data_IF_157536117347
#
_entry.id   IF_157536117347
#
_cell.length_a   1.000
_cell.length_b   1.000
_cell.length_c   1.000
_cell.angle_alpha   90.00
_cell.angle_beta   90.00
_cell.angle_gamma   90.00
#
_symmetry.space_group_name_H-M   'P 1'
#
loop_
_entity.id
_entity.type
_entity.pdbx_description
1 polymer ?
#
# COMPACT_ATOMS: atom_id res chain seq x y z
N UNK A 1 15.01 -11.14 2.95
CA UNK A 1 14.77 -9.70 2.28
C UNK A 1 14.70 -8.86 3.75
N UNK A 2 15.41 -9.39 4.99
CA UNK A 2 15.60 -8.49 5.71
C UNK A 2 16.14 -6.67 5.85
N UNK A 3 15.73 -5.71 6.42
CA UNK A 3 16.23 -4.58 6.38
C UNK A 3 16.45 -4.16 4.60
N UNK A 4 15.37 -5.02 3.39
CA UNK A 4 15.05 -3.85 2.24
C UNK A 4 14.06 -2.78 2.28
N UNK A 5 14.33 -1.88 1.86
CA UNK A 5 13.78 -0.39 1.98
C UNK A 5 13.07 -0.32 0.35
N UNK A 6 11.82 -0.21 0.13
CA UNK A 6 11.52 0.02 -0.93
C UNK A 6 10.03 1.22 -0.48
N UNK A 7 10.95 2.10 -1.37
CA UNK A 7 10.59 3.77 -1.33
C UNK A 7 9.30 3.78 -2.44
N UNK A 8 8.15 5.42 -2.31
CA UNK A 8 7.35 5.23 -3.67
C UNK A 8 6.56 6.63 -3.54
N UNK A 9 6.37 7.13 -4.32
CA UNK A 9 5.68 8.34 -4.45
C UNK A 9 4.63 8.82 -5.26
N UNK A 10 3.86 10.10 -4.71
CA UNK A 10 2.64 9.84 -5.47
C UNK A 10 2.68 10.45 -6.64
N UNK A 11 1.31 9.98 -7.72
CA UNK A 11 1.63 10.74 -9.07
C UNK A 11 2.26 12.30 -9.29
N UNK A 12 1.89 13.49 -8.56
CA UNK A 12 2.05 14.26 -8.04
C UNK A 12 3.35 15.01 -7.61
N UNK A 13 3.76 14.24 -6.72
CA UNK A 13 5.34 14.13 -6.51
C UNK A 13 6.22 13.74 -7.59
N UNK A 14 5.84 13.14 -8.52
CA UNK A 14 6.47 12.48 -9.30
C UNK A 14 6.83 12.98 -10.97
N UNK A 15 5.43 13.82 -10.64
CA UNK A 15 5.28 15.17 -12.03
C UNK A 15 5.76 16.62 -11.75
N UNK A 16 6.27 16.43 -10.30
CA UNK A 16 6.82 17.64 -9.91
C UNK A 16 8.26 17.80 -9.35
N UNK A 17 8.97 16.29 -9.60
CA UNK A 17 10.18 16.23 -9.21
C UNK A 17 11.03 16.54 -10.23
N UNK A 18 12.43 17.14 -10.56
CA UNK A 18 13.16 16.70 -11.60
C UNK A 18 13.71 15.70 -12.08
N UNK A 19 14.05 15.67 -13.61
CA UNK A 19 13.90 13.85 -13.94
C UNK A 19 14.99 13.62 -13.13
N UNK A 20 16.71 14.44 -12.85
CA UNK A 20 17.28 14.20 -11.67
C UNK A 20 17.20 12.85 -10.40
N UNK A 21 16.09 13.37 -9.85
CA UNK A 21 15.18 12.89 -8.91
C UNK A 21 15.29 11.37 -9.51
N UNK A 22 14.88 10.48 -10.48
CA UNK A 22 15.12 9.48 -10.67
C UNK A 22 13.73 8.62 -10.46
N UNK A 23 12.32 9.65 -10.11
CA UNK A 23 11.01 9.19 -10.06
C UNK A 23 10.61 8.89 -10.92
N UNK A 24 10.06 7.08 -11.65
CA UNK A 24 9.32 6.51 -12.70
C UNK A 24 8.31 6.57 -12.47
N UNK A 25 7.17 6.48 -13.39
CA UNK A 25 5.47 5.89 -13.15
C UNK A 25 5.66 4.82 -13.13
N UNK A 26 3.95 4.41 -12.32
CA UNK A 26 3.79 3.08 -12.37
C UNK A 26 4.16 2.47 -13.91
N UNK A 27 4.42 0.66 -13.96
CA UNK A 27 4.29 0.21 -14.96
C UNK A 27 2.43 -0.11 -14.97
N UNK A 28 2.33 0.02 -16.35
CA UNK A 28 0.68 0.34 -16.67
C UNK A 28 0.24 -1.57 -16.87
N UNK A 29 1.27 -2.02 -17.14
CA UNK A 29 1.32 -3.76 -16.19
C UNK A 29 1.40 -4.45 -15.51
N UNK A 30 1.74 -3.63 -14.46
CA UNK A 30 2.13 -4.22 -12.90
C UNK A 30 0.69 -4.66 -12.27
N UNK A 31 1.27 -5.76 -11.47
CA UNK A 31 0.19 -7.02 -11.00
C UNK A 31 -0.91 -6.68 -10.14
N UNK A 32 -0.40 -5.68 -9.64
CA UNK A 32 -1.33 -5.27 -8.07
C UNK A 32 -1.74 -3.95 -8.86
N UNK A 33 -3.37 -3.26 -9.13
CA UNK A 33 -3.88 -2.48 -9.55
C UNK A 33 -4.93 -1.66 -9.12
N UNK A 34 -4.74 -0.56 -8.70
CA UNK A 34 -6.36 0.22 -7.88
C UNK A 34 -7.49 -0.25 -8.77
N UNK A 35 -8.31 -0.59 -7.95
CA UNK A 35 -9.97 -1.05 -8.76
C UNK A 35 -10.37 0.32 -9.26
N UNK A 36 -10.17 0.89 -10.38
CA UNK A 36 -10.24 2.40 -10.20
C UNK A 36 -10.28 2.36 -11.73
N UNK A 37 -11.10 3.12 -12.70
CA UNK A 37 -11.29 3.30 -13.90
C UNK A 37 -10.25 4.99 -13.82
N UNK A 38 -9.09 4.98 -14.52
CA UNK A 38 -8.07 5.35 -14.70
C UNK A 38 -8.49 7.22 -15.85
N UNK A 39 -9.62 6.51 -16.48
CA UNK A 39 -9.62 7.01 -17.63
C UNK A 39 -11.05 8.18 -17.43
N UNK A 40 -11.48 7.98 -16.32
CA UNK A 40 -12.65 8.16 -15.74
C UNK A 40 -11.91 9.36 -14.78
N UNK A 41 -12.23 10.97 -14.61
CA UNK A 41 -11.40 11.94 -14.52
C UNK A 41 -11.90 12.11 -12.75
N UNK A 42 -12.85 11.94 -12.49
CA UNK A 42 -13.61 11.50 -10.90
C UNK A 42 -13.02 10.45 -10.38
N UNK A 43 -12.44 9.37 -11.16
CA UNK A 43 -12.30 8.52 -10.30
C UNK A 43 -10.38 8.37 -10.40
N UNK A 44 -9.66 8.82 -11.45
CA UNK A 44 -8.04 9.31 -11.40
C UNK A 44 -7.41 9.21 -10.16
N UNK A 45 -7.84 10.07 -9.52
CA UNK A 45 -7.31 10.58 -8.04
C UNK A 45 -7.26 9.20 -7.35
N UNK A 46 -8.09 8.29 -7.53
CA UNK A 46 -8.10 7.27 -6.71
C UNK A 46 -6.64 5.89 -7.53
N UNK A 47 -5.94 6.25 -8.16
CA UNK A 47 -5.11 5.17 -9.57
C UNK A 47 -3.76 6.35 -8.72
N UNK A 48 -2.79 5.21 -9.06
CA UNK A 48 -1.44 5.58 -9.24
C UNK A 48 -1.50 6.29 -7.91
N UNK A 49 -1.54 5.68 -6.74
CA UNK A 49 -0.90 5.90 -5.27
C UNK A 49 0.45 5.23 -4.84
N UNK A 50 1.09 6.35 -4.13
CA UNK A 50 2.66 5.94 -3.68
C UNK A 50 2.03 4.14 -3.24
N UNK A 51 1.10 4.37 -2.47
CA UNK A 51 0.78 2.48 -1.84
C UNK A 51 1.41 1.41 -3.43
N UNK A 52 0.59 2.16 -4.05
CA UNK A 52 0.27 0.97 -5.85
C UNK A 52 1.70 1.18 -6.09
N UNK A 53 2.76 1.65 -5.91
CA UNK A 53 3.91 1.95 -5.93
C UNK A 53 4.73 0.86 -5.66
N UNK A 54 5.21 0.68 -3.86
CA UNK A 54 5.39 -0.06 -3.24
C UNK A 54 5.25 -1.19 -3.01
N UNK A 55 3.73 -1.66 -3.27
CA UNK A 55 3.46 -3.28 -3.42
C UNK A 55 3.67 -3.20 -4.51
N UNK A 56 3.80 -3.09 -5.52
CA UNK A 56 4.69 -3.93 -6.59
C UNK A 56 5.90 -3.83 -6.77
N UNK A 57 6.95 -2.63 -6.38
CA UNK A 57 7.96 -3.23 -6.22
C UNK A 57 8.31 -3.96 -4.90
N UNK A 58 7.92 -4.35 -3.96
CA UNK A 58 8.03 -5.65 -3.10
C UNK A 58 7.49 -6.73 -3.64
N UNK A 59 6.44 -6.66 -4.66
CA UNK A 59 5.83 -8.29 -4.91
C UNK A 59 6.73 -8.62 -6.09
N UNK A 60 7.33 -7.71 -6.63
CA UNK A 60 8.07 -8.34 -7.78
C UNK A 60 9.78 -8.69 -7.66
N UNK A 61 10.50 -7.85 -6.13
CA UNK A 61 11.14 -8.17 -5.72
C UNK A 61 11.21 -9.58 -4.47
N UNK A 62 10.21 -9.98 -3.96
CA UNK A 62 9.54 -11.15 -3.48
C UNK A 62 8.99 -12.17 -4.68
N UNK A 63 8.59 -12.13 -5.76
CA UNK A 63 8.24 -13.21 -6.78
C UNK A 63 9.42 -13.85 -7.21
N UNK A 64 10.76 -12.95 -7.33
CA UNK A 64 11.91 -13.07 -7.68
C UNK A 64 12.55 -14.11 -6.65
N UNK A 65 12.08 -14.16 -5.86
CA UNK A 65 12.88 -14.64 -4.58
C UNK A 65 12.07 -16.34 -4.01
N UNK A 66 10.87 -15.95 -4.27
CA UNK A 66 9.79 -16.89 -3.65
C UNK A 66 8.87 -16.94 -4.89
N UNK A 67 9.16 -18.39 -5.59
CA UNK A 67 8.08 -18.74 -6.74
C UNK A 67 6.45 -18.69 -6.48
N UNK A 68 6.61 -18.89 -5.12
CA UNK A 68 5.34 -19.94 -4.48
C UNK A 68 4.88 -18.62 -3.29
N UNK A 69 4.18 -17.84 -3.93
CA UNK A 69 3.46 -16.76 -2.80
C UNK A 69 3.22 -17.13 -1.64
N UNK A 70 2.82 -18.51 -1.31
CA UNK A 70 2.67 -19.14 0.32
C UNK A 70 3.53 -19.20 0.78
N UNK A 71 4.82 -19.15 0.55
CA UNK A 71 5.91 -19.15 1.18
C UNK A 71 6.47 -18.32 1.66
N UNK A 72 5.68 -16.66 1.35
CA UNK A 72 6.23 -15.61 1.51
C UNK A 72 5.70 -15.46 3.29
N UNK A 73 6.54 -15.85 4.14
CA UNK A 73 6.08 -15.21 5.73
C UNK A 73 6.99 -14.27 6.13
N UNK A 74 6.12 -13.47 7.29
CA UNK A 74 6.88 -12.60 7.77
C UNK A 74 5.90 -11.08 8.34
N UNK A 75 7.08 -10.10 8.25
CA UNK A 75 6.25 -8.66 8.43
C UNK A 75 6.93 -7.88 7.66
N UNK A 76 6.26 -7.09 6.81
CA UNK A 76 6.18 -5.75 5.73
C UNK A 76 5.39 -4.53 6.42
N UNK A 77 6.51 -3.85 6.86
CA UNK A 77 6.54 -2.49 7.27
C UNK A 77 6.16 -1.29 6.50
N UNK A 78 4.66 -0.94 6.23
CA UNK A 78 4.35 -0.09 5.27
C UNK A 78 4.14 1.30 6.02
N UNK A 79 4.88 2.28 5.57
CA UNK A 79 4.59 3.27 6.44
C UNK A 79 4.66 4.88 5.35
N UNK A 80 3.21 5.58 5.53
CA UNK A 80 3.21 6.64 5.13
C UNK A 80 3.34 7.96 5.01
N UNK A 81 4.12 8.91 4.52
CA UNK A 81 4.00 10.33 5.15
C UNK A 81 2.79 10.97 4.94
N UNK A 82 1.83 10.34 4.74
CA UNK A 82 0.63 11.76 4.79
C UNK A 82 -0.21 11.11 6.05
N UNK A 83 -0.27 12.58 6.46
CA UNK A 83 -1.01 12.32 8.15
C UNK A 83 -2.33 12.24 8.25
N UNK A 84 -2.89 12.27 7.24
CA UNK A 84 -4.89 11.67 7.12
C UNK A 84 -4.78 10.10 7.22
N UNK A 85 -3.70 9.81 7.15
CA UNK A 85 -3.96 7.98 7.15
C UNK A 85 -3.50 7.40 5.55
N UNK A 86 -4.24 6.40 5.46
CA UNK A 86 -4.22 5.72 4.51
C UNK A 86 -5.58 5.69 3.74
N UNK A 87 -5.63 6.29 2.54
CA UNK A 87 -6.61 6.27 1.42
C UNK A 87 -8.00 5.42 1.81
N UNK A 88 -9.21 5.88 1.75
CA UNK A 88 -9.95 4.66 1.57
C UNK A 88 -10.31 3.23 0.62
N UNK A 89 -10.03 4.05 -0.51
CA UNK A 89 -9.93 3.38 -1.73
C UNK A 89 -8.93 2.70 -1.58
N UNK A 90 -7.50 2.80 -1.50
CA UNK A 90 -6.22 1.61 -0.81
C UNK A 90 -6.54 0.82 -0.40
N UNK A 91 -7.83 0.73 0.94
CA UNK A 91 -7.91 -0.39 1.68
C UNK A 91 -9.00 -0.80 1.24
N UNK A 92 -9.97 -0.73 0.43
CA UNK A 92 -11.37 -1.32 -0.03
C UNK A 92 -11.13 -2.73 0.21
N UNK A 93 -12.21 -3.37 -0.14
CA UNK A 93 -11.95 -4.69 0.52
C UNK A 93 -11.81 -5.34 1.22
N UNK A 94 -11.50 -5.10 2.70
CA UNK A 94 -11.44 -5.52 3.93
C UNK A 94 -13.22 -5.24 4.79
N UNK A 95 -13.44 -6.42 4.50
CA UNK A 95 -15.11 -6.25 5.21
C UNK A 95 -15.71 -7.49 3.74
N UNK A 96 -17.21 -7.82 4.20
CA UNK A 96 -18.17 -8.44 3.34
C UNK A 96 -17.96 -7.84 1.72
N UNK A 97 -18.20 -9.06 0.86
CA UNK A 97 -17.89 -8.69 -0.42
C UNK A 97 -18.18 -7.48 -1.37
N UNK A 98 -16.70 -6.77 -1.45
CA UNK A 98 -16.77 -5.59 -2.12
C UNK A 98 -16.49 -5.86 -3.36
N UNK A 99 -17.03 -5.56 -4.00
CA UNK A 99 -16.58 -5.66 -6.00
C UNK A 99 -15.37 -4.08 -6.39
N UNK A 100 -14.99 -3.61 -5.29
CA UNK A 100 -13.39 -2.87 -4.96
C UNK A 100 -12.54 -3.48 -4.45
N UNK A 101 -11.19 -4.07 -4.48
CA UNK A 101 -10.30 -4.62 -3.82
C UNK A 101 -9.26 -3.62 -3.89
N UNK A 102 -9.30 -2.93 -3.20
CA UNK A 102 -7.62 -1.63 -2.99
C UNK A 102 -6.47 -2.73 -2.77
N UNK A 103 -5.22 -2.14 -3.26
CA UNK A 103 -3.84 -2.17 -3.03
C UNK A 103 -3.51 -3.60 -2.13
N UNK A 104 -3.76 -2.50 -0.84
CA UNK A 104 -3.24 -3.43 -0.22
C UNK A 104 -4.64 -4.63 0.26
N UNK A 105 -5.34 -4.84 -0.08
CA UNK A 105 -6.20 -5.70 0.40
C UNK A 105 -5.60 -6.98 -0.82
N UNK A 106 -5.63 -6.11 -2.75
CA UNK A 106 -4.73 -7.68 -3.14
C UNK A 106 -3.54 -8.39 -3.08
N UNK A 107 -2.79 -7.19 -2.49
CA UNK A 107 -1.10 -7.76 -1.85
C UNK A 107 -1.50 -8.51 -0.68
N UNK A 108 -2.26 -8.65 0.41
CA UNK A 108 -2.73 -9.49 1.47
C UNK A 108 -3.00 -10.51 1.14
N UNK A 109 -4.07 -10.92 -0.26
CA UNK A 109 -4.42 -11.95 -0.32
C UNK A 109 -3.59 -12.43 -1.27
N UNK A 110 -2.45 -12.12 -2.42
CA UNK A 110 -1.78 -13.09 -3.11
C UNK A 110 -0.52 -13.22 -2.07
N UNK A 111 -0.06 -12.45 -1.06
CA UNK A 111 0.91 -13.18 0.04
C UNK A 111 0.10 -13.37 1.19
N UNK A 112 -0.91 -14.54 1.79
CA UNK A 112 -1.60 -14.80 2.47
C UNK A 112 -1.37 -14.99 4.08
N UNK A 113 0.08 -15.61 3.87
CA UNK A 113 0.99 -15.65 5.45
C UNK A 113 1.87 -14.29 5.59
N UNK A 114 1.80 -13.07 4.92
CA UNK A 114 2.60 -11.92 5.13
C UNK A 114 1.65 -11.36 6.00
N UNK A 115 2.59 -10.89 6.79
CA UNK A 115 1.72 -9.49 7.89
C UNK A 115 2.38 -8.28 7.64
N UNK A 116 1.15 -7.35 7.21
CA UNK A 116 1.58 -6.06 6.52
C UNK A 116 0.94 -5.08 7.69
N UNK A 117 2.02 -4.70 8.33
CA UNK A 117 1.96 -3.34 9.61
C UNK A 117 1.99 -2.30 8.89
N UNK A 118 0.87 -1.62 8.64
CA UNK A 118 1.14 -0.14 8.31
C UNK A 118 1.21 0.90 9.26
N UNK A 119 1.51 2.13 8.71
CA UNK A 119 1.78 3.35 9.96
C UNK A 119 1.43 4.37 9.07
N UNK A 120 1.35 5.46 9.42
CA UNK A 120 0.83 6.92 8.51
C UNK A 120 1.62 8.00 10.41
N UNK A 121 2.40 9.15 9.63
CA UNK A 121 2.77 9.50 10.14
C UNK A 121 1.77 10.83 11.02
N UNK A 122 1.90 11.11 12.06
CA UNK A 122 1.00 11.86 13.43
C UNK A 122 1.63 13.07 12.81
N UNK A 123 1.32 14.13 12.82
CA UNK A 123 1.02 15.68 13.16
C UNK A 123 -0.07 16.19 14.16
N UNK A 124 0.70 16.80 15.16
CA UNK A 124 0.48 17.52 16.19
C UNK A 124 -0.95 18.06 15.93
N UNK A 125 -2.15 18.38 16.43
CA UNK A 125 -3.26 18.95 16.52
C UNK A 125 -4.31 18.35 15.45
N UNK A 126 -3.59 16.99 14.98
CA UNK A 126 -4.48 16.23 13.38
C UNK A 126 -4.94 14.76 14.47
N UNK A 127 -6.18 14.48 14.34
CA UNK A 127 -6.75 13.69 14.63
C UNK A 127 -6.43 12.16 13.85
N UNK A 128 -5.58 11.49 14.88
CA UNK A 128 -5.72 9.61 14.77
C UNK A 128 -6.84 8.92 14.80
N UNK A 129 -7.32 7.90 13.70
CA UNK A 129 -8.01 7.41 13.38
C UNK A 129 -7.48 5.87 12.64
N UNK A 130 -8.56 4.94 12.92
CA UNK A 130 -8.11 3.73 12.30
C UNK A 130 -7.29 3.41 10.86
N UNK A 131 -7.20 4.53 10.06
CA UNK A 131 -6.41 4.40 8.83
C UNK A 131 -4.78 4.87 9.01
N UNK A 132 -4.90 5.57 10.24
CA UNK A 132 -3.51 5.18 10.49
C UNK A 132 -2.59 4.44 10.73
N UNK A 133 -3.07 3.43 11.59
CA UNK A 133 -2.28 2.31 12.25
C UNK A 133 -3.37 1.13 12.14
N UNK A 134 -2.62 0.13 11.71
CA UNK A 134 -3.51 -1.25 11.37
C UNK A 134 -2.96 -2.38 10.84
N UNK A 135 -3.53 -3.32 10.70
CA UNK A 135 -2.68 -4.70 10.24
C UNK A 135 -3.22 -5.26 9.42
N UNK A 136 -2.56 -5.92 8.52
CA UNK A 136 -3.64 -6.45 7.52
C UNK A 136 -2.66 -7.96 7.04
N UNK A 137 -3.82 -9.04 7.07
CA UNK A 137 -3.10 -10.30 6.74
C UNK A 137 -4.66 -11.56 6.06
N UNK A 138 -4.19 -11.91 5.07
CA UNK A 138 -4.84 -12.40 4.29
C UNK A 138 -6.48 -11.99 4.00
N UNK A 139 -6.12 -10.55 3.40
CA UNK A 139 -7.58 -9.72 2.97
C UNK A 139 -8.19 -9.63 4.59
N UNK A 140 -7.97 -9.20 5.35
CA UNK A 140 -8.59 -8.96 6.86
C UNK A 140 -7.52 -7.93 7.25
N UNK A 141 -8.39 -6.88 7.65
CA UNK A 141 -7.92 -6.19 8.19
C UNK A 141 -7.58 -6.08 9.73
N UNK A 142 -6.79 -5.35 10.64
CA UNK A 142 -6.95 -6.18 12.03
C UNK A 142 -6.51 -4.63 13.01
N UNK A 143 -7.21 -4.33 13.70
CA UNK A 143 -6.74 -2.79 14.80
C UNK A 143 -5.27 -3.39 15.55
N UNK A 144 -4.37 -2.08 15.02
CA UNK A 144 -3.02 -1.98 15.48
C UNK A 144 -2.95 -1.82 17.55
N UNK A 145 -2.26 -2.50 18.29
CA UNK A 145 -2.27 -1.93 19.30
C UNK A 145 -1.53 -1.31 20.08
N UNK A 146 -2.87 -0.09 21.05
CA UNK A 146 -2.07 1.29 20.90
C UNK A 146 -0.95 1.41 21.87
N UNK A 147 -0.65 0.63 22.68
CA UNK A 147 0.94 0.51 23.15
C UNK A 147 1.90 0.52 22.08
N UNK A 148 1.75 0.28 20.78
CA UNK A 148 2.98 0.03 19.93
C UNK A 148 2.51 1.35 18.90
N UNK A 149 1.59 2.23 19.18
CA UNK A 149 1.47 3.82 18.16
C UNK A 149 2.39 4.18 18.97
N UNK A 150 3.58 4.57 18.23
CA UNK A 150 4.91 5.18 18.48
C UNK A 150 5.28 6.05 17.33
#
# INVERSE_FOLDING_TARGET
MENKVFEGASTRVIEAAPPAAGLEPLDPNRKIKAPYDENNPFLKQYTNHAEEMIVNKFADAVDDLYPNPLDVKGKLYLHQSNPKGVCGACKAGFGKSSKRQGVLYQLSKWYPNLEIIVSSEVKEGQKVTKSHFFIVKDGKQYDYPEDRRK
#
